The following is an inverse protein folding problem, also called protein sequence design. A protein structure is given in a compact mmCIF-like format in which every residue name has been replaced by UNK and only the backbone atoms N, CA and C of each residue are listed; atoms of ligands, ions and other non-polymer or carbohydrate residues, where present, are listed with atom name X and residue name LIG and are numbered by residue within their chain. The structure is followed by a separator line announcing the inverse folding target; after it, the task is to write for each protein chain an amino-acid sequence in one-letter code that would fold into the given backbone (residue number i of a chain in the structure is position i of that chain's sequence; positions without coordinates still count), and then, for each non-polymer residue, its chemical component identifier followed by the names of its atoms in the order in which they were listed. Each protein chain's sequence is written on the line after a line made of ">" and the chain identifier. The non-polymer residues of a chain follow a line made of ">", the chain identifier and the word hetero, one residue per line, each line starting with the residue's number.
data_IF_969104987359
#
_entry.id   IF_969104987359
#
_cell.length_a   1.000
_cell.length_b   1.000
_cell.length_c   1.000
_cell.angle_alpha   90.00
_cell.angle_beta   90.00
_cell.angle_gamma   90.00
#
_symmetry.space_group_name_H-M   'P 1'
#
loop_
_entity.id
_entity.type
_entity.pdbx_description
1 polymer ?
#
# COMPACT_ATOMS: atom_id res chain seq x y z
N UNK A 1 23.46 -53.73 -21.71
CA UNK A 1 24.52 -52.68 -20.74
C UNK A 1 24.66 -51.33 -21.17
N UNK A 2 25.23 -51.05 -22.18
CA UNK A 2 25.14 -49.82 -22.95
C UNK A 2 24.55 -48.96 -22.73
N UNK A 3 23.62 -49.22 -23.19
CA UNK A 3 22.05 -48.31 -22.72
C UNK A 3 21.89 -47.84 -21.33
N UNK A 4 22.08 -49.12 -20.41
CA UNK A 4 21.62 -48.46 -19.02
C UNK A 4 22.89 -47.57 -18.54
N UNK A 5 24.26 -47.69 -19.28
CA UNK A 5 25.21 -46.63 -18.37
C UNK A 5 25.05 -45.82 -19.11
N UNK A 6 24.76 -45.32 -20.39
CA UNK A 6 24.43 -44.16 -21.18
C UNK A 6 23.44 -43.45 -19.83
N UNK A 7 22.30 -44.22 -19.12
CA UNK A 7 21.31 -43.88 -18.73
C UNK A 7 21.15 -42.99 -17.18
N UNK A 8 22.12 -43.88 -16.88
CA UNK A 8 23.06 -43.62 -15.52
C UNK A 8 23.87 -42.20 -15.25
N UNK A 9 24.55 -42.29 -16.26
CA UNK A 9 25.76 -40.95 -16.47
C UNK A 9 24.59 -40.04 -16.67
N UNK A 10 23.18 -39.40 -17.74
CA UNK A 10 22.26 -38.99 -17.55
C UNK A 10 22.14 -38.26 -16.21
N UNK A 11 21.02 -39.22 -15.57
CA UNK A 11 21.07 -39.19 -14.12
C UNK A 11 21.79 -38.22 -13.20
N UNK A 12 23.90 -38.18 -13.13
CA UNK A 12 24.28 -38.44 -13.12
C UNK A 12 24.99 -36.76 -13.02
N UNK A 13 24.18 -36.10 -13.93
CA UNK A 13 24.33 -34.91 -14.57
C UNK A 13 23.34 -34.18 -14.22
N UNK A 14 22.31 -34.59 -13.76
CA UNK A 14 21.00 -33.18 -13.03
C UNK A 14 21.73 -32.79 -11.99
N UNK A 15 22.54 -32.09 -11.61
CA UNK A 15 22.60 -31.10 -10.70
C UNK A 15 22.08 -30.16 -10.66
N UNK A 16 21.01 -30.49 -9.39
CA UNK A 16 19.45 -29.26 -9.50
C UNK A 16 20.08 -28.37 -8.70
N UNK A 17 20.29 -26.97 -9.41
CA UNK A 17 20.89 -25.38 -9.15
C UNK A 17 19.58 -25.05 -8.43
N UNK A 18 19.45 -24.56 -6.94
CA UNK A 18 18.15 -23.99 -6.24
C UNK A 18 18.78 -22.75 -7.33
N UNK A 19 17.69 -21.97 -7.63
CA UNK A 19 17.31 -20.72 -8.69
C UNK A 19 17.45 -19.74 -7.47
N UNK A 20 17.75 -18.10 -7.73
CA UNK A 20 17.75 -17.28 -6.89
C UNK A 20 16.14 -17.06 -6.17
N UNK A 21 16.09 -17.01 -4.87
CA UNK A 21 14.32 -16.36 -4.04
C UNK A 21 13.56 -15.43 -5.11
N UNK A 22 12.14 -15.72 -5.53
CA UNK A 22 11.94 -14.77 -6.41
C UNK A 22 11.18 -13.42 -5.21
N UNK A 23 11.72 -12.58 -5.51
CA UNK A 23 11.11 -10.93 -4.86
C UNK A 23 9.63 -11.65 -3.97
N UNK A 24 9.47 -11.10 -2.80
CA UNK A 24 7.94 -11.20 -2.06
C UNK A 24 7.11 -10.31 -2.61
N UNK A 25 5.99 -10.75 -3.34
CA UNK A 25 5.02 -9.59 -3.66
C UNK A 25 4.40 -9.02 -2.55
N UNK A 26 4.23 -7.68 -2.77
CA UNK A 26 4.12 -6.74 -1.79
C UNK A 26 2.41 -6.58 -2.46
N UNK A 27 1.38 -6.73 -1.75
CA UNK A 27 0.29 -6.61 -1.34
C UNK A 27 -0.27 -5.14 -1.25
N UNK A 28 0.05 -4.26 -2.01
CA UNK A 28 -0.20 -2.69 -1.60
C UNK A 28 -1.37 -2.14 -2.29
N UNK A 29 -2.36 -1.77 -1.30
CA UNK A 29 -3.04 -1.18 -1.75
C UNK A 29 -3.24 0.01 -3.09
N UNK A 30 -4.13 -0.08 -3.65
CA UNK A 30 -4.54 1.00 -4.92
C UNK A 30 -4.77 2.45 -4.04
N UNK A 31 -4.18 3.37 -4.73
CA UNK A 31 -4.03 4.68 -4.34
C UNK A 31 -5.39 5.07 -3.97
N UNK A 32 -5.51 5.84 -2.90
CA UNK A 32 -6.97 6.07 -2.55
C UNK A 32 -6.73 7.70 -3.50
N UNK A 33 -8.06 7.77 -4.71
CA UNK A 33 -8.45 8.86 -5.33
C UNK A 33 -9.23 10.31 -5.02
N UNK A 34 -10.36 9.69 -4.59
CA UNK A 34 -11.49 10.59 -4.34
C UNK A 34 -11.62 11.12 -2.99
N UNK A 35 -10.34 11.39 -2.24
CA UNK A 35 -10.22 11.82 -1.00
C UNK A 35 -10.97 12.96 -0.73
N UNK A 36 -12.17 13.10 0.24
CA UNK A 36 -12.52 14.67 0.44
C UNK A 36 -12.89 15.02 1.96
N UNK A 37 -12.12 16.17 2.09
CA UNK A 37 -12.69 16.71 3.60
C UNK A 37 -13.92 17.64 3.83
N UNK A 38 -14.32 17.47 4.51
CA UNK A 38 -15.57 18.95 4.66
C UNK A 38 -15.48 18.56 6.20
N UNK A 39 -15.93 19.87 6.55
CA UNK A 39 -16.15 20.55 8.26
C UNK A 39 -17.21 20.30 8.42
N UNK A 40 -17.88 19.88 9.48
CA UNK A 40 -18.83 19.25 10.54
C UNK A 40 -18.81 19.92 11.53
N UNK A 41 -19.38 21.11 12.09
CA UNK A 41 -19.14 21.89 13.60
C UNK A 41 -17.91 22.01 13.86
N UNK A 42 -17.26 21.53 14.60
CA UNK A 42 -15.68 21.56 15.23
C UNK A 42 -15.57 20.36 14.57
N UNK A 43 -15.49 19.29 14.17
CA UNK A 43 -15.10 18.55 13.45
C UNK A 43 -14.43 18.18 11.74
N UNK A 44 -13.58 17.68 11.74
CA UNK A 44 -13.32 17.51 9.77
C UNK A 44 -13.36 15.90 9.38
N UNK A 45 -14.52 16.10 8.62
CA UNK A 45 -15.09 14.73 8.23
C UNK A 45 -14.05 14.22 7.10
N UNK A 46 -13.25 13.22 6.79
CA UNK A 46 -12.77 12.49 5.32
C UNK A 46 -13.73 11.51 5.23
N UNK A 47 -13.86 11.70 3.83
CA UNK A 47 -14.44 10.63 2.82
C UNK A 47 -13.80 9.95 2.38
N UNK A 48 -13.65 8.81 1.52
CA UNK A 48 -13.12 8.70 0.45
C UNK A 48 -13.36 6.90 0.06
N UNK A 49 -13.46 6.20 -1.32
CA UNK A 49 -13.92 5.19 -1.53
C UNK A 49 -12.35 3.76 -0.92
N UNK A 50 -13.15 2.90 -0.11
CA UNK A 50 -12.28 1.74 0.44
C UNK A 50 -11.68 1.05 -0.61
N UNK A 51 -10.62 0.76 -0.85
CA UNK A 51 -10.01 0.20 -2.23
C UNK A 51 -9.92 -1.36 -2.21
N UNK A 52 -10.30 -1.48 -3.28
CA UNK A 52 -11.06 -2.78 -3.54
C UNK A 52 -9.81 -3.93 -4.05
N UNK A 53 -8.87 -3.39 -4.85
CA UNK A 53 -7.47 -3.77 -5.22
C UNK A 53 -6.50 -3.21 -4.77
N UNK A 54 -5.30 -4.13 -4.97
CA UNK A 54 -4.18 -4.10 -4.71
C UNK A 54 -3.83 -3.01 -6.10
N UNK A 55 -2.19 -2.61 -6.01
CA UNK A 55 -1.75 -1.44 -7.27
C UNK A 55 -1.33 -2.86 -8.46
N UNK A 56 -1.33 -4.06 -8.16
CA UNK A 56 -1.29 -4.91 -9.23
C UNK A 56 -2.36 -5.60 -9.67
N UNK A 57 -3.72 -4.67 -10.12
CA UNK A 57 -5.12 -5.24 -10.12
C UNK A 57 -5.84 -6.35 -9.71
N UNK A 58 -5.06 -7.21 -7.96
CA UNK A 58 -5.56 -8.10 -8.16
C UNK A 58 -6.79 -7.40 -6.72
N UNK A 59 -8.02 -8.56 -6.24
CA UNK A 59 -8.43 -7.93 -5.26
C UNK A 59 -8.02 -7.80 -4.06
N UNK A 60 -7.86 -6.82 -2.92
CA UNK A 60 -7.15 -6.53 -2.05
C UNK A 60 -8.18 -7.63 -0.77
N UNK A 61 -7.09 -7.94 -0.04
CA UNK A 61 -8.09 -8.87 0.97
C UNK A 61 -6.87 -8.62 2.56
N UNK A 62 -7.79 -8.51 3.48
CA UNK A 62 -7.09 -7.80 4.65
C UNK A 62 -6.53 -7.37 5.31
N UNK A 63 -7.04 -6.05 4.95
CA UNK A 63 -6.56 -4.66 4.82
C UNK A 63 -6.62 -4.28 7.07
N UNK A 64 -5.24 -4.53 6.83
CA UNK A 64 -5.15 -4.62 8.19
C UNK A 64 -5.26 -3.38 9.45
N UNK A 65 -5.00 -1.52 8.45
CA UNK A 65 -5.37 -0.45 8.83
C UNK A 65 -5.28 0.39 7.89
N UNK A 66 -5.99 1.11 8.70
CA UNK A 66 -6.01 2.86 7.80
C UNK A 66 -5.35 3.30 9.05
N UNK A 67 -4.57 4.17 8.28
CA UNK A 67 -3.83 5.43 9.03
C UNK A 67 -3.81 6.44 8.40
N UNK A 68 -4.39 8.33 9.11
CA UNK A 68 -4.72 9.75 8.60
C UNK A 68 -3.49 10.22 9.51
N UNK A 69 -2.82 10.65 8.44
CA UNK A 69 -1.19 11.57 8.92
C UNK A 69 -1.43 13.01 8.39
N UNK A 70 -1.16 14.16 9.55
CA UNK A 70 -1.28 15.38 9.34
C UNK A 70 0.20 16.07 9.37
N UNK A 71 -0.03 16.93 8.52
CA UNK A 71 1.69 17.81 8.97
C UNK A 71 0.56 19.12 8.93
N UNK A 72 1.02 20.14 9.11
CA UNK A 72 1.00 21.40 9.22
C UNK A 72 2.33 22.16 7.97
N UNK A 73 1.52 22.82 7.59
CA UNK A 73 2.63 24.15 6.65
C UNK A 73 2.43 25.03 7.23
N UNK A 74 3.90 25.91 7.57
CA UNK A 74 3.28 27.31 7.56
C UNK A 74 2.89 28.47 6.73
N UNK A 75 2.01 29.14 7.48
CA UNK A 75 1.34 30.17 7.12
C UNK A 75 1.99 30.90 5.95
N UNK A 76 1.28 31.04 4.65
CA UNK A 76 1.86 31.82 3.35
C UNK A 76 2.24 30.76 2.56
N UNK A 77 2.79 29.72 2.90
CA UNK A 77 3.69 28.50 2.31
C UNK A 77 2.63 27.54 1.51
N UNK A 78 1.72 27.94 1.63
CA UNK A 78 0.54 26.71 1.00
C UNK A 78 0.51 27.03 -0.54
N UNK A 79 0.96 27.84 -1.57
CA UNK A 79 0.87 27.50 -2.97
C UNK A 79 2.16 27.03 -3.16
N UNK A 80 3.25 26.93 -2.48
CA UNK A 80 4.02 25.93 -2.47
C UNK A 80 3.66 24.35 -2.82
N UNK A 81 2.42 24.18 -2.07
CA UNK A 81 1.93 23.08 -2.67
C UNK A 81 0.94 22.30 -3.63
N UNK A 82 1.72 23.59 -4.67
CA UNK A 82 0.62 23.67 -5.92
C UNK A 82 1.49 22.72 -6.92
N UNK A 83 0.95 22.44 -7.74
CA UNK A 83 1.88 21.75 -9.34
C UNK A 83 2.72 20.90 -8.89
N UNK A 84 3.63 20.22 -9.88
CA UNK A 84 4.26 18.96 -10.08
C UNK A 84 5.32 18.86 -8.89
N UNK A 85 6.18 19.82 -8.82
CA UNK A 85 6.88 19.76 -7.39
C UNK A 85 6.18 19.89 -5.94
N UNK A 86 5.51 20.06 -5.76
CA UNK A 86 4.50 19.81 -4.45
C UNK A 86 4.26 18.30 -4.39
N UNK A 87 4.48 17.59 -5.37
CA UNK A 87 4.38 15.88 -4.87
C UNK A 87 5.47 15.36 -3.84
N UNK A 88 6.54 15.99 -4.20
CA UNK A 88 7.94 15.23 -3.15
C UNK A 88 7.73 16.35 -2.15
N UNK A 89 7.66 17.88 -2.10
CA UNK A 89 7.69 18.54 -0.79
C UNK A 89 6.31 18.11 0.11
N UNK A 90 5.33 17.65 -0.43
CA UNK A 90 4.36 16.88 0.47
C UNK A 90 4.71 15.67 0.93
N UNK A 91 5.35 15.15 0.05
CA UNK A 91 6.35 13.47 0.68
C UNK A 91 7.16 13.93 1.90
N UNK A 92 7.98 14.72 1.74
CA UNK A 92 9.00 15.45 2.70
C UNK A 92 8.11 15.89 3.93
N UNK A 93 7.48 16.79 3.53
CA UNK A 93 6.75 17.44 4.58
C UNK A 93 5.68 15.93 5.91
N UNK A 94 5.31 15.26 5.01
CA UNK A 94 4.74 13.93 5.98
C UNK A 94 6.07 13.30 6.36
N UNK A 95 6.80 12.65 5.97
CA UNK A 95 8.01 12.03 6.22
C UNK A 95 8.32 12.71 7.26
N UNK A 96 9.12 13.83 7.20
CA UNK A 96 9.56 14.74 8.31
C UNK A 96 8.83 15.54 9.75
N UNK A 97 7.30 15.50 9.51
CA UNK A 97 7.29 16.24 10.37
C UNK A 97 5.83 15.98 10.72
N UNK A 98 5.17 14.88 9.77
CA UNK A 98 3.67 13.72 9.78
C UNK A 98 3.12 13.70 11.51
N UNK A 99 2.24 13.62 11.74
CA UNK A 99 1.79 13.30 12.97
C UNK A 99 0.41 12.38 12.76
N UNK A 100 0.26 11.14 12.87
CA UNK A 100 -0.61 9.93 13.07
C UNK A 100 -1.99 10.92 13.65
N UNK A 101 -2.56 11.34 12.89
CA UNK A 101 -4.14 11.88 14.19
C UNK A 101 -5.17 10.76 14.12
N UNK A 102 -5.38 9.56 13.57
CA UNK A 102 -6.01 8.38 13.60
C UNK A 102 -5.31 7.34 12.86
N UNK A 103 -5.54 6.01 14.00
CA UNK A 103 -5.58 4.74 13.42
C UNK A 103 -6.93 4.27 13.14
N UNK A 104 -7.22 3.54 11.95
CA UNK A 104 -8.73 2.72 12.08
C UNK A 104 -7.83 1.08 12.12
N UNK A 105 -7.88 -0.04 13.20
CA UNK A 105 -7.80 -1.67 12.67
C UNK A 105 -9.02 -1.99 12.89
N UNK A 106 -9.01 -3.45 12.85
CA UNK A 106 -9.92 -4.45 13.62
C UNK A 106 -10.96 -3.84 13.42
N UNK A 107 -11.86 -4.07 14.49
CA UNK A 107 -13.70 -3.48 14.98
C UNK A 107 -13.99 -1.99 13.95
N UNK A 108 -12.80 -1.23 14.13
CA UNK A 108 -13.08 0.22 14.37
C UNK A 108 -12.67 0.48 12.90
N UNK A 109 -11.82 -0.41 12.26
CA UNK A 109 -12.20 -0.43 10.35
C UNK A 109 -13.16 -0.90 9.88
N UNK A 110 -13.72 -1.69 10.77
CA UNK A 110 -14.97 -2.48 10.14
C UNK A 110 -16.39 -1.29 10.45
N UNK A 111 -15.59 -0.43 11.64
CA UNK A 111 -17.34 -0.25 12.18
C UNK A 111 -17.11 1.35 11.15
N UNK A 112 -16.09 2.01 10.48
CA UNK A 112 -15.86 2.94 9.84
C UNK A 112 -16.15 2.80 8.06
N UNK A 113 -15.80 1.70 7.67
CA UNK A 113 -16.40 1.18 6.33
C UNK A 113 -18.13 1.02 6.48
N UNK A 114 -19.05 1.81 5.26
CA UNK A 114 -20.26 1.61 5.17
C UNK A 114 -19.96 0.66 4.17
N UNK A 115 -20.11 -0.87 4.33
CA UNK A 115 -20.36 -2.29 3.75
C UNK A 115 -19.75 -2.17 2.14
N UNK A 116 -18.38 -2.91 1.81
CA UNK A 116 -18.82 -4.07 0.99
C UNK A 116 -19.07 -5.50 1.93
N UNK A 117 -19.63 -6.45 2.13
CA UNK A 117 -19.43 -7.57 2.75
C UNK A 117 -18.26 -8.16 1.62
N UNK A 118 -16.66 -7.77 2.62
CA UNK A 118 -16.01 -9.15 2.04
C UNK A 118 -16.10 -10.35 2.65
#
# INVERSE_FOLDING_TARGET
>A
MRRALLLLLVLLAACGRKGPPLPPLREVPETTTDLVASQEENEVVLRWSYPALTRSGQPLRDLEAVEVWRTEVPPGQEKSLEGPQAVELKRQLILGRGKQVARLSGKALEAATRGSTL
#
